data_IF_198036165656
#
_entry.id   IF_198036165656
#
_cell.length_a   1.000
_cell.length_b   1.000
_cell.length_c   1.000
_cell.angle_alpha   90.00
_cell.angle_beta   90.00
_cell.angle_gamma   90.00
#
_symmetry.space_group_name_H-M   'P 1'
#
loop_
_entity.id
_entity.type
_entity.pdbx_description
1 polymer ?
#
# COMPACT_ATOMS: atom_id res chain seq x y z
N UNK A 1 21.11 -7.69 19.46
CA UNK A 1 21.04 -6.20 19.22
C UNK A 1 19.81 -5.37 19.40
N UNK A 2 19.91 -4.90 19.92
CA UNK A 2 18.50 -4.13 21.13
C UNK A 2 18.00 -3.06 19.97
N UNK A 3 16.92 -2.82 19.43
CA UNK A 3 16.37 -1.31 19.15
C UNK A 3 15.83 -0.92 20.26
N UNK A 4 16.48 0.15 20.45
CA UNK A 4 16.46 0.60 22.06
C UNK A 4 16.49 2.32 21.26
N UNK A 5 15.46 3.37 21.78
CA UNK A 5 15.10 4.52 21.61
C UNK A 5 15.68 5.72 20.65
N UNK A 6 14.92 5.74 19.77
CA UNK A 6 14.92 6.80 18.46
C UNK A 6 12.67 7.47 18.98
N UNK A 7 12.24 6.69 19.20
CA UNK A 7 11.00 7.21 18.84
C UNK A 7 10.56 8.39 20.15
N UNK A 8 11.27 8.46 21.34
CA UNK A 8 10.91 9.58 22.54
C UNK A 8 11.35 10.75 21.69
N UNK A 9 12.22 11.20 20.66
CA UNK A 9 12.51 12.48 19.95
C UNK A 9 11.09 13.01 18.88
N UNK A 10 10.51 12.06 18.77
CA UNK A 10 9.46 12.55 17.69
C UNK A 10 8.10 13.39 18.11
N UNK A 11 7.41 13.13 19.24
CA UNK A 11 6.69 13.94 20.19
C UNK A 11 7.07 14.72 21.04
N UNK A 12 8.10 15.74 20.63
CA UNK A 12 8.88 16.51 21.56
C UNK A 12 7.76 17.55 21.15
N UNK A 13 6.86 18.23 22.02
CA UNK A 13 6.09 18.99 22.53
C UNK A 13 4.94 19.27 21.86
N UNK A 14 3.33 18.73 22.71
CA UNK A 14 2.42 18.54 22.30
C UNK A 14 1.30 19.70 22.96
N UNK A 15 0.35 20.58 22.14
CA UNK A 15 -1.08 20.89 22.10
C UNK A 15 -1.95 20.25 22.38
N UNK A 16 -3.15 20.66 22.74
CA UNK A 16 -4.45 19.93 23.25
C UNK A 16 -4.88 19.29 21.74
N UNK A 17 -5.16 19.73 21.19
CA UNK A 17 -5.55 19.15 19.91
C UNK A 17 -4.27 17.65 19.34
N UNK A 18 -3.29 18.30 19.35
CA UNK A 18 -2.33 16.57 19.02
C UNK A 18 -2.46 16.27 20.04
N UNK A 19 -2.52 16.09 21.32
CA UNK A 19 -2.92 14.94 22.48
C UNK A 19 -3.95 14.54 21.78
N UNK A 20 -4.95 14.98 21.34
CA UNK A 20 -6.36 14.45 21.19
C UNK A 20 -6.29 13.68 19.33
N UNK A 21 -5.38 13.95 18.99
CA UNK A 21 -4.96 13.45 17.66
C UNK A 21 -3.93 11.52 17.90
N UNK A 22 -3.57 11.81 18.71
CA UNK A 22 -2.79 10.87 19.29
C UNK A 22 -3.38 9.95 19.99
N UNK A 23 -4.56 9.93 20.83
CA UNK A 23 -5.65 9.48 21.53
C UNK A 23 -6.39 8.95 19.92
N UNK A 24 -6.84 9.77 19.23
CA UNK A 24 -7.68 8.91 18.11
C UNK A 24 -6.54 8.19 17.09
N UNK A 25 -5.49 8.34 17.11
CA UNK A 25 -4.67 7.28 16.48
C UNK A 25 -4.33 6.18 17.36
N UNK A 26 -4.53 6.18 18.65
CA UNK A 26 -4.30 4.69 19.24
C UNK A 26 -5.41 4.02 19.07
N UNK A 27 -6.65 5.11 19.00
CA UNK A 27 -8.48 3.96 19.15
C UNK A 27 -8.16 3.62 17.91
N UNK A 28 -7.78 4.36 16.93
CA UNK A 28 -7.57 3.38 15.44
C UNK A 28 -7.33 2.67 15.73
N UNK A 29 -5.82 2.30 15.79
CA UNK A 29 -5.07 1.04 16.18
C UNK A 29 -5.78 0.15 16.62
N UNK A 30 -6.57 0.56 17.65
CA UNK A 30 -7.00 -0.20 18.52
C UNK A 30 -8.40 -1.01 17.90
N UNK A 31 -9.28 -0.42 17.19
CA UNK A 31 -10.21 -0.57 16.24
C UNK A 31 -10.04 -1.27 14.79
N UNK A 32 -8.77 -0.60 14.10
CA UNK A 32 -8.89 -1.08 12.60
C UNK A 32 -7.64 -2.07 12.15
N UNK A 33 -6.80 -2.19 13.19
CA UNK A 33 -5.46 -2.75 12.95
C UNK A 33 -5.41 -4.04 13.24
N UNK A 34 -5.36 -5.09 11.74
CA UNK A 34 -5.36 -6.14 11.30
C UNK A 34 -5.32 -7.17 12.89
N UNK A 35 -4.00 -6.82 13.68
CA UNK A 35 -3.17 -7.62 14.72
C UNK A 35 -3.82 -7.46 15.85
N UNK A 36 -4.53 -7.97 16.48
CA UNK A 36 -5.38 -7.27 17.77
C UNK A 36 -4.09 -7.36 18.97
N UNK A 37 -3.23 -8.13 18.98
CA UNK A 37 -2.19 -8.00 20.11
C UNK A 37 -1.31 -7.38 19.69
N UNK A 38 -1.27 -6.97 18.69
CA UNK A 38 -0.26 -5.69 18.31
C UNK A 38 -1.09 -4.46 18.01
N UNK A 39 -2.46 -4.03 17.78
CA UNK A 39 -2.48 -3.15 17.83
C UNK A 39 -2.82 -2.52 19.18
N UNK A 40 -2.99 -3.48 19.95
CA UNK A 40 -2.51 -2.61 21.81
C UNK A 40 -1.67 -2.63 22.01
N UNK A 41 -0.42 -2.83 21.72
CA UNK A 41 1.15 -2.45 21.99
C UNK A 41 1.13 -1.40 21.20
N UNK A 42 1.01 -0.91 20.10
CA UNK A 42 0.93 -0.07 19.48
C UNK A 42 0.23 1.20 20.33
N UNK A 43 -1.07 1.25 20.33
CA UNK A 43 -1.93 1.62 21.07
C UNK A 43 -1.14 2.46 22.38
N UNK A 44 -1.08 1.63 23.34
CA UNK A 44 -0.29 1.37 24.63
C UNK A 44 1.53 2.43 24.21
N UNK A 45 2.18 1.63 23.47
CA UNK A 45 2.80 3.15 23.11
C UNK A 45 2.52 4.38 22.46
N UNK A 46 1.94 4.56 22.11
CA UNK A 46 1.48 5.77 21.42
C UNK A 46 1.26 6.53 22.90
N UNK A 47 0.18 6.13 23.14
CA UNK A 47 -0.42 6.73 24.71
C UNK A 47 0.93 6.86 25.77
N UNK A 48 1.92 6.33 25.86
CA UNK A 48 3.19 6.60 26.62
C UNK A 48 4.09 7.58 26.01
N UNK A 49 3.89 7.66 25.14
CA UNK A 49 4.71 8.94 25.04
C UNK A 49 4.01 10.15 24.50
N UNK A 50 2.67 10.04 24.58
CA UNK A 50 1.98 11.11 24.75
C UNK A 50 1.70 11.58 25.94
N UNK A 51 2.22 11.34 27.32
CA UNK A 51 2.05 11.36 28.55
C UNK A 51 3.55 12.07 28.83
N UNK A 52 4.27 11.63 28.18
CA UNK A 52 5.96 11.92 28.38
C UNK A 52 5.83 13.66 27.68
N UNK A 53 5.70 13.93 26.71
CA UNK A 53 5.03 14.83 26.01
C UNK A 53 5.29 16.39 26.50
N UNK A 54 6.05 17.24 26.25
CA UNK A 54 5.65 18.39 27.10
C UNK A 54 4.90 19.57 26.37
N UNK A 55 4.54 20.59 26.77
CA UNK A 55 3.72 21.34 26.12
C UNK A 55 4.22 22.25 25.21
N UNK A 56 3.99 22.49 23.85
CA UNK A 56 4.66 23.20 22.80
C UNK A 56 4.04 23.72 21.59
N UNK A 57 4.82 23.74 20.46
CA UNK A 57 4.30 24.95 19.98
C UNK A 57 3.95 24.99 18.12
N UNK A 58 3.79 23.28 17.89
CA UNK A 58 3.25 22.48 16.81
C UNK A 58 2.42 22.52 16.35
N UNK A 59 1.14 22.86 16.65
CA UNK A 59 -0.09 23.20 15.99
C UNK A 59 -0.10 24.44 15.37
N UNK A 60 1.26 24.98 14.91
CA UNK A 60 1.15 26.41 13.53
C UNK A 60 1.93 25.26 12.16
N UNK A 61 1.98 24.24 12.50
CA UNK A 61 2.80 23.84 11.26
C UNK A 61 1.65 22.19 11.18
N UNK A 62 0.29 22.14 10.58
CA UNK A 62 -0.73 20.79 10.37
C UNK A 62 0.26 19.64 9.25
N UNK A 63 1.00 20.09 8.54
CA UNK A 63 2.04 19.57 7.48
C UNK A 63 3.08 18.84 8.15
N UNK A 64 3.79 19.58 8.97
CA UNK A 64 4.98 18.81 9.67
C UNK A 64 4.71 17.99 10.91
N UNK A 65 3.49 18.62 11.56
CA UNK A 65 2.59 17.49 12.39
C UNK A 65 2.75 16.27 11.93
N UNK A 66 2.00 16.68 10.43
CA UNK A 66 1.46 14.56 9.84
C UNK A 66 2.66 14.42 9.57
N UNK A 67 3.74 14.53 9.18
CA UNK A 67 4.79 13.67 8.75
C UNK A 67 5.10 13.65 10.07
N UNK A 68 5.73 13.73 11.06
CA UNK A 68 6.88 13.47 12.11
C UNK A 68 5.77 12.24 12.52
N UNK A 69 4.46 12.78 12.93
CA UNK A 69 3.44 11.77 13.48
C UNK A 69 3.66 10.39 12.31
N UNK A 70 3.42 10.64 11.48
CA UNK A 70 3.94 9.37 10.23
C UNK A 70 4.52 8.29 10.48
N UNK A 71 5.87 8.67 10.62
CA UNK A 71 7.37 8.58 10.93
C UNK A 71 7.15 8.13 12.25
N UNK A 72 6.69 8.58 12.88
CA UNK A 72 6.60 7.89 15.10
C UNK A 72 5.98 6.87 14.58
N UNK A 73 4.86 6.42 13.95
CA UNK A 73 3.56 5.85 14.16
C UNK A 73 4.28 4.32 13.48
N UNK A 74 4.97 4.86 11.70
CA UNK A 74 5.44 3.64 11.52
C UNK A 74 6.94 3.14 11.84
N UNK A 75 7.47 4.03 13.24
CA UNK A 75 8.94 3.50 13.89
C UNK A 75 7.34 2.64 15.08
N UNK A 76 6.92 2.96 15.71
CA UNK A 76 6.28 2.23 16.74
C UNK A 76 5.54 1.09 15.93
N UNK A 77 4.77 0.90 15.08
CA UNK A 77 4.22 0.06 14.63
C UNK A 77 5.15 -1.37 13.71
N UNK A 78 6.36 -0.56 13.39
CA UNK A 78 6.70 -1.00 12.22
C UNK A 78 6.45 -1.25 11.34
N UNK A 79 5.37 -1.10 10.75
CA UNK A 79 4.34 -0.80 9.45
C UNK A 79 4.37 0.23 8.74
N UNK A 80 4.83 0.36 7.02
CA UNK A 80 5.11 1.28 6.02
C UNK A 80 3.62 1.81 5.27
N UNK A 81 2.78 1.32 5.95
CA UNK A 81 1.34 1.48 5.15
C UNK A 81 0.70 2.98 6.62
N UNK A 82 1.04 2.84 7.32
CA UNK A 82 0.46 3.39 8.22
C UNK A 82 0.90 5.20 7.54
N UNK A 83 -0.09 6.11 7.61
CA UNK A 83 0.15 7.57 7.17
C UNK A 83 -0.65 8.12 7.86
N UNK A 84 -0.43 9.67 8.21
CA UNK A 84 -1.06 10.74 9.15
C UNK A 84 -0.97 11.88 7.51
N UNK A 85 -2.38 12.31 7.45
CA UNK A 85 -2.70 13.29 6.54
C UNK A 85 -3.06 14.28 6.96
N UNK A 86 -2.81 15.84 6.74
CA UNK A 86 -3.59 17.16 7.50
C UNK A 86 -4.95 16.93 6.50
N UNK A 87 -5.98 17.17 7.59
CA UNK A 87 -7.89 16.90 6.93
C UNK A 87 -7.38 18.67 6.05
N UNK A 88 -8.13 18.61 4.64
CA UNK A 88 -7.89 20.04 4.15
C UNK A 88 -9.10 21.05 4.20
N UNK A 89 -8.74 22.07 4.70
CA UNK A 89 -9.53 23.53 5.10
C UNK A 89 -10.35 24.13 3.77
N UNK A 90 -11.06 23.64 2.94
CA UNK A 90 -11.08 24.10 1.96
C UNK A 90 -11.99 22.82 1.20
N UNK A 91 -13.13 23.73 -0.08
CA UNK A 91 -13.80 22.90 -1.00
C UNK A 91 -12.76 22.04 -2.26
N UNK A 92 -13.05 21.07 -2.26
CA UNK A 92 -11.90 20.05 -3.03
C UNK A 92 -11.86 20.06 -4.43
N UNK A 93 -10.80 20.46 -5.13
CA UNK A 93 -11.02 20.98 -6.27
C UNK A 93 -11.02 19.63 -6.75
N UNK A 94 -12.11 19.46 -7.99
CA UNK A 94 -12.12 17.98 -8.98
C UNK A 94 -10.67 17.80 -9.72
N UNK A 95 -10.18 18.55 -9.59
CA UNK A 95 -8.65 18.80 -10.41
C UNK A 95 -7.28 17.94 -9.58
N UNK A 96 -7.48 17.84 -8.51
CA UNK A 96 -6.49 17.35 -7.28
C UNK A 96 -5.71 18.07 -7.03
N UNK A 97 -5.14 19.57 -7.67
CA UNK A 97 -4.15 19.84 -7.16
C UNK A 97 -4.04 20.62 -5.71
N UNK A 98 -5.27 21.12 -5.63
CA UNK A 98 -5.61 21.86 -4.30
C UNK A 98 -6.45 21.45 -2.98
N UNK A 99 -6.94 19.84 -3.26
CA UNK A 99 -8.06 19.35 -1.95
C UNK A 99 -8.26 17.76 -1.89
N UNK A 100 -7.39 17.07 -3.23
CA UNK A 100 -7.43 15.74 -3.21
C UNK A 100 -6.38 14.95 -2.35
N UNK A 101 -6.28 14.57 -0.48
CA UNK A 101 -5.17 13.29 0.09
C UNK A 101 -4.13 12.55 -0.98
N UNK A 102 -3.09 12.44 -0.73
CA UNK A 102 -2.04 11.65 -1.35
C UNK A 102 -2.91 10.56 -2.07
N UNK A 103 -3.84 9.89 -2.07
CA UNK A 103 -4.68 8.72 -2.78
C UNK A 103 -5.34 9.28 -3.96
N UNK A 104 -6.08 10.36 -4.13
CA UNK A 104 -6.63 10.94 -4.82
C UNK A 104 -5.78 11.41 -6.07
N UNK A 105 -4.38 12.36 -5.48
CA UNK A 105 -3.22 12.61 -6.78
C UNK A 105 -2.88 11.56 -7.01
N UNK A 106 -2.45 10.09 -6.18
CA UNK A 106 -1.54 9.26 -6.87
C UNK A 106 -2.50 8.46 -8.19
N UNK A 107 -3.90 8.64 -7.83
CA UNK A 107 -4.93 8.27 -8.79
C UNK A 107 -5.35 8.92 -10.57
N UNK A 108 -5.28 10.47 -9.78
CA UNK A 108 -4.48 11.36 -11.26
C UNK A 108 -3.24 11.26 -11.87
N UNK A 109 -2.12 10.79 -11.24
CA UNK A 109 -0.62 10.32 -11.94
C UNK A 109 -1.16 9.38 -12.97
N UNK A 110 -1.93 8.26 -12.74
CA UNK A 110 -1.97 6.86 -13.56
C UNK A 110 -1.99 6.86 -14.73
N UNK A 111 -2.30 8.07 -15.84
CA UNK A 111 -2.20 8.19 -17.35
C UNK A 111 -0.93 8.53 -17.36
N UNK A 112 0.23 9.08 -16.41
CA UNK A 112 1.16 9.51 -16.65
C UNK A 112 2.50 8.61 -16.69
N UNK A 113 2.31 7.33 -15.90
CA UNK A 113 2.70 6.43 -15.67
C UNK A 113 2.21 5.14 -16.28
N UNK A 114 1.41 5.19 -17.37
CA UNK A 114 0.58 4.57 -17.91
C UNK A 114 -0.17 2.89 -17.31
N UNK A 115 -0.97 3.95 -16.47
CA UNK A 115 -1.57 3.10 -15.77
C UNK A 115 -0.51 1.73 -15.00
N UNK A 116 0.74 2.02 -14.57
CA UNK A 116 1.58 1.50 -13.62
C UNK A 116 2.07 0.56 -14.74
N UNK A 117 1.98 0.43 -16.02
CA UNK A 117 2.50 -0.52 -17.02
C UNK A 117 3.74 0.06 -17.78
N UNK A 118 5.40 -0.10 -17.45
CA UNK A 118 5.76 0.83 -18.06
C UNK A 118 6.82 -0.28 -18.85
N UNK A 119 6.62 -1.09 -19.12
CA UNK A 119 7.34 -2.09 -20.47
C UNK A 119 6.44 -3.60 -20.22
N UNK A 120 5.82 -4.13 -21.92
CA UNK A 120 5.72 -4.93 -22.35
C UNK A 120 5.98 -5.63 -23.33
N UNK A 121 7.46 -6.85 -23.22
CA UNK A 121 8.60 -6.98 -24.45
C UNK A 121 8.16 -8.79 -24.46
N UNK A 122 8.43 -9.20 -25.74
CA UNK A 122 8.65 -10.27 -26.45
C UNK A 122 10.42 -10.47 -26.07
N UNK A 123 11.04 -11.00 -25.45
CA UNK A 123 13.10 -11.21 -25.60
C UNK A 123 13.27 -12.59 -26.07
N UNK A 124 14.52 -12.72 -26.27
CA UNK A 124 15.11 -13.86 -26.75
C UNK A 124 15.12 -14.48 -26.00
N UNK A 125 14.55 -16.30 -26.84
CA UNK A 125 13.83 -17.59 -26.07
C UNK A 125 12.72 -17.38 -25.61
N UNK A 126 11.72 -16.67 -26.36
CA UNK A 126 10.72 -16.59 -26.16
C UNK A 126 9.76 -16.24 -24.86
N UNK A 127 10.70 -15.24 -24.09
CA UNK A 127 10.50 -15.29 -22.69
C UNK A 127 9.53 -13.81 -22.91
N UNK A 128 8.39 -13.93 -21.99
CA UNK A 128 8.01 -12.72 -21.68
C UNK A 128 8.32 -11.54 -21.01
N UNK A 129 8.37 -10.61 -21.09
CA UNK A 129 8.63 -9.61 -19.79
C UNK A 129 7.57 -8.30 -19.73
N UNK A 130 7.14 -8.41 -18.81
CA UNK A 130 6.00 -7.20 -18.12
C UNK A 130 6.81 -6.61 -17.27
N UNK A 131 6.81 -5.22 -16.85
CA UNK A 131 7.24 -4.19 -15.96
C UNK A 131 5.78 -3.60 -15.33
N UNK A 132 5.72 -3.60 -14.10
CA UNK A 132 4.58 -2.66 -13.05
C UNK A 132 5.41 -2.19 -12.42
N UNK A 133 5.05 -0.65 -12.35
CA UNK A 133 5.91 0.12 -11.41
C UNK A 133 4.86 0.42 -10.25
N UNK A 134 3.41 0.33 -10.20
CA UNK A 134 2.08 0.98 -9.60
C UNK A 134 1.04 -0.20 -9.86
N UNK A 135 0.49 -0.09 -8.55
CA UNK A 135 -0.86 -1.23 -8.45
C UNK A 135 -2.26 -0.81 -8.80
N UNK A 136 -2.94 0.04 -10.05
CA UNK A 136 -3.67 0.87 -10.05
C UNK A 136 -5.48 0.39 -10.01
N UNK A 137 -6.06 0.46 -9.58
CA UNK A 137 -7.57 -0.10 -9.50
C UNK A 137 -8.58 0.97 -10.25
N UNK A 138 -8.19 0.60 -11.58
CA UNK A 138 -8.69 1.75 -12.70
C UNK A 138 -9.48 0.87 -13.42
N UNK A 139 -10.29 0.91 -14.90
CA UNK A 139 -10.60 0.12 -15.66
C UNK A 139 -10.08 0.21 -16.54
N UNK A 140 -9.26 1.33 -17.26
CA UNK A 140 -7.92 1.40 -18.17
C UNK A 140 -6.89 1.06 -17.71
N UNK A 141 -6.85 0.34 -16.35
CA UNK A 141 -5.83 -0.50 -16.01
C UNK A 141 -5.86 -1.83 -16.30
N UNK A 142 -7.07 -2.38 -15.92
CA UNK A 142 -7.58 -3.94 -16.36
C UNK A 142 -7.65 -4.04 -17.67
N UNK A 143 -8.00 -2.88 -18.92
CA UNK A 143 -7.68 -2.74 -20.18
C UNK A 143 -6.72 -3.23 -20.87
N UNK A 144 -5.61 -2.12 -19.78
CA UNK A 144 -4.15 -2.73 -20.55
C UNK A 144 -3.34 -4.05 -20.26
N UNK A 145 -3.71 -4.44 -18.71
CA UNK A 145 -3.35 -5.57 -18.30
C UNK A 145 -4.08 -6.78 -19.08
N UNK A 146 -5.07 -6.53 -19.80
CA UNK A 146 -5.80 -7.50 -20.78
C UNK A 146 -4.81 -7.51 -22.07
N UNK A 147 -4.60 -6.21 -22.33
CA UNK A 147 -3.97 -6.32 -23.76
C UNK A 147 -2.33 -6.85 -23.68
N UNK A 148 -1.79 -6.77 -21.72
CA UNK A 148 -0.25 -7.16 -22.36
C UNK A 148 -0.37 -8.75 -21.85
N UNK A 149 -1.50 -9.01 -21.76
CA UNK A 149 -1.17 -10.36 -21.05
C UNK A 149 -1.94 -11.46 -22.19
N UNK A 150 -2.32 -10.80 -23.37
CA UNK A 150 -3.11 -11.45 -24.46
C UNK A 150 -1.32 -11.55 -25.43
N UNK A 151 -0.85 -10.14 -25.45
CA UNK A 151 0.29 -10.63 -26.29
C UNK A 151 1.55 -11.39 -25.56
N UNK A 152 1.60 -11.63 -24.48
CA UNK A 152 2.47 -12.47 -23.72
C UNK A 152 1.93 -14.18 -23.53
N UNK A 153 0.56 -14.19 -24.18
CA UNK A 153 -0.19 -15.30 -23.68
C UNK A 153 0.80 -16.58 -23.83
N UNK A 154 1.58 -16.39 -25.23
CA UNK A 154 2.11 -17.60 -25.34
C UNK A 154 3.48 -18.08 -25.60
N UNK A 155 3.97 -17.25 -24.32
CA UNK A 155 5.55 -16.98 -24.20
C UNK A 155 5.80 -18.56 -23.30
N UNK A 156 6.92 -19.13 -23.65
CA UNK A 156 8.09 -20.12 -22.78
C UNK A 156 7.62 -19.88 -21.24
N UNK A 157 8.48 -18.48 -21.08
CA UNK A 157 8.63 -18.02 -19.65
C UNK A 157 8.15 -16.77 -19.26
N UNK A 158 8.15 -16.22 -18.01
CA UNK A 158 7.55 -14.59 -17.71
C UNK A 158 8.88 -14.44 -17.11
N UNK A 159 9.26 -12.97 -16.90
CA UNK A 159 9.72 -11.95 -16.07
C UNK A 159 8.49 -11.00 -15.70
N UNK A 160 8.52 -10.85 -14.38
CA UNK A 160 7.42 -10.08 -14.02
C UNK A 160 8.28 -8.65 -13.34
N UNK A 161 8.68 -8.13 -13.99
CA UNK A 161 9.62 -6.82 -13.40
C UNK A 161 8.97 -6.29 -12.15
N UNK A 162 9.22 -6.09 -10.66
CA UNK A 162 8.47 -5.20 -9.74
C UNK A 162 9.24 -4.24 -8.96
N UNK A 163 10.43 -3.95 -9.90
CA UNK A 163 11.94 -3.32 -9.30
C UNK A 163 10.90 -1.67 -9.59
N UNK A 164 11.24 -1.06 -8.71
CA UNK A 164 10.53 0.13 -8.49
C UNK A 164 9.02 0.14 -8.42
N UNK A 165 7.96 -0.89 -7.88
CA UNK A 165 7.01 -0.71 -7.55
C UNK A 165 7.09 -0.44 -6.31
N UNK A 166 6.03 0.44 -5.91
CA UNK A 166 5.78 0.81 -4.36
C UNK A 166 4.12 0.23 -4.04
N UNK A 167 3.47 -0.45 -5.14
CA UNK A 167 2.34 -1.66 -4.65
C UNK A 167 1.30 -0.46 -5.17
N UNK A 168 0.15 -0.43 -4.27
CA UNK A 168 -1.19 0.04 -4.67
C UNK A 168 -2.58 -0.44 -4.40
N UNK A 169 -3.33 -1.06 -5.08
CA UNK A 169 -4.87 -1.26 -5.09
C UNK A 169 -4.91 -2.70 -4.83
N UNK A 170 -5.50 -3.06 -3.88
CA UNK A 170 -5.31 -4.64 -3.13
C UNK A 170 -6.01 -5.70 -4.55
N UNK A 171 -7.03 -5.16 -5.77
CA UNK A 171 -7.55 -5.75 -6.29
C UNK A 171 -6.92 -5.95 -7.86
N UNK A 172 -5.74 -4.75 -8.11
CA UNK A 172 -4.71 -5.48 -9.48
C UNK A 172 -3.79 -6.24 -9.14
N UNK A 173 -3.40 -6.69 -7.94
CA UNK A 173 -2.16 -7.25 -7.48
C UNK A 173 -2.85 -8.63 -7.25
N UNK A 174 -4.05 -8.61 -6.92
CA UNK A 174 -4.75 -10.19 -6.90
C UNK A 174 -5.26 -11.03 -8.16
N UNK A 175 -5.19 -9.52 -8.99
CA UNK A 175 -5.89 -9.83 -10.24
C UNK A 175 -4.74 -10.35 -10.97
N UNK A 176 -3.29 -10.18 -10.49
CA UNK A 176 -2.23 -10.60 -11.22
C UNK A 176 -1.95 -11.91 -10.78
N UNK A 177 -1.88 -12.00 -9.63
CA UNK A 177 -1.68 -13.06 -9.05
C UNK A 177 -2.38 -14.30 -9.57
N UNK A 178 -3.61 -14.15 -9.95
CA UNK A 178 -4.74 -14.99 -10.51
C UNK A 178 -4.22 -14.92 -11.95
N UNK A 179 -3.32 -14.52 -12.58
CA UNK A 179 -2.85 -14.42 -13.88
C UNK A 179 -1.99 -15.72 -13.98
N UNK A 180 -1.40 -16.53 -13.03
CA UNK A 180 -0.16 -16.71 -13.04
C UNK A 180 -0.70 -18.33 -12.17
N UNK A 181 -1.88 -18.67 -12.37
CA UNK A 181 -2.36 -19.41 -10.77
C UNK A 181 -3.01 -20.40 -12.06
N UNK A 182 -3.34 -21.37 -11.80
CA UNK A 182 -4.58 -22.75 -12.50
C UNK A 182 -5.50 -22.73 -11.86
N UNK A 183 -6.06 -23.07 -12.54
CA UNK A 183 -7.50 -23.51 -11.78
C UNK A 183 -7.85 -24.10 -10.82
N UNK A 184 -8.37 -24.03 -9.70
CA UNK A 184 -8.58 -24.57 -8.56
C UNK A 184 -7.31 -24.43 -7.41
N UNK A 185 -6.56 -23.86 -7.93
CA UNK A 185 -5.67 -23.04 -6.84
C UNK A 185 -5.93 -22.61 -5.88
N UNK A 186 -5.42 -22.62 -4.68
CA UNK A 186 -6.09 -21.55 -3.18
C UNK A 186 -5.53 -20.31 -3.53
N UNK A 187 -6.74 -19.35 -2.63
CA UNK A 187 -6.55 -18.04 -3.10
C UNK A 187 -5.35 -17.55 -2.10
N UNK A 188 -4.99 -16.23 -2.98
CA UNK A 188 -4.36 -15.21 -1.61
C UNK A 188 -4.65 -15.29 -0.50
N UNK A 189 -4.03 -15.40 0.66
CA UNK A 189 -4.41 -15.45 2.03
C UNK A 189 -5.00 -13.61 1.91
N UNK A 190 -6.13 -13.46 2.51
CA UNK A 190 -6.58 -12.58 3.20
C UNK A 190 -7.27 -12.40 4.38
N UNK A 191 -6.66 -11.52 5.30
CA UNK A 191 -7.29 -11.54 7.24
C UNK A 191 -7.90 -10.30 7.32
N UNK A 192 -9.19 -10.30 7.54
CA UNK A 192 -9.54 -8.66 7.88
C UNK A 192 -9.83 -8.51 9.26
N UNK A 193 -9.39 -7.44 10.14
CA UNK A 193 -10.29 -7.53 11.39
C UNK A 193 -11.33 -7.94 11.50
N UNK A 194 -11.07 -8.79 12.99
CA UNK A 194 -12.14 -8.95 13.28
C UNK A 194 -13.30 -10.57 12.86
N UNK A 195 -12.54 -10.95 11.54
CA UNK A 195 -12.96 -11.88 11.44
C UNK A 195 -12.35 -13.53 11.75
N UNK A 196 -12.57 -14.31 12.10
CA UNK A 196 -12.21 -15.55 12.90
C UNK A 196 -11.96 -16.54 11.84
N UNK A 197 -10.65 -16.47 11.48
CA UNK A 197 -9.57 -17.75 10.25
C UNK A 197 -9.64 -16.47 8.99
N UNK A 198 -9.38 -17.52 7.90
CA UNK A 198 -9.69 -17.39 6.82
C UNK A 198 -10.50 -17.61 5.57
N UNK A 199 -11.21 -16.27 4.92
CA UNK A 199 -12.46 -16.32 4.12
C UNK A 199 -11.51 -16.70 2.96
N UNK A 200 -12.13 -17.32 1.88
CA UNK A 200 -11.35 -17.87 1.01
C UNK A 200 -12.43 -16.60 -0.25
N UNK A 201 -11.80 -15.55 -0.80
CA UNK A 201 -12.54 -14.96 -1.64
C UNK A 201 -13.05 -15.51 -3.04
N UNK A 202 -13.60 -15.18 -3.47
CA UNK A 202 -13.89 -15.64 -4.81
C UNK A 202 -13.27 -15.48 -5.89
N UNK A 203 -12.76 -16.55 -6.49
CA UNK A 203 -11.61 -16.33 -7.73
C UNK A 203 -11.92 -15.36 -8.50
N UNK A 204 -11.64 -14.20 -8.42
CA UNK A 204 -11.98 -12.91 -9.39
C UNK A 204 -12.02 -13.10 -11.00
N UNK A 205 -12.89 -13.06 -11.60
CA UNK A 205 -13.28 -12.53 -13.20
C UNK A 205 -11.63 -11.84 -13.51
N UNK A 206 -10.90 -12.19 -13.51
CA UNK A 206 -9.74 -11.22 -14.58
C UNK A 206 -10.16 -10.41 -15.49
N UNK A 207 -10.55 -11.04 -16.41
CA UNK A 207 -10.64 -10.15 -17.67
C UNK A 207 -9.82 -10.64 -18.95
N UNK A 208 -9.04 -11.54 -18.61
CA UNK A 208 -7.82 -11.68 -19.59
C UNK A 208 -7.81 -13.32 -19.41
N UNK A 209 -6.97 -13.79 -20.35
CA UNK A 209 -6.34 -15.17 -20.09
C UNK A 209 -5.44 -15.45 -19.26
N UNK A 210 -5.49 -16.62 -18.57
CA UNK A 210 -4.56 -16.86 -17.46
C UNK A 210 -3.21 -17.31 -18.11
N UNK A 211 -2.12 -17.05 -17.78
CA UNK A 211 -1.23 -17.56 -17.75
C UNK A 211 -0.90 -19.20 -17.36
N UNK A 212 -1.17 -18.80 -16.08
CA UNK A 212 -1.40 -20.67 -15.85
C UNK A 212 0.17 -20.84 -15.21
N UNK A 213 -0.26 -21.48 -13.72
CA UNK A 213 1.11 -22.02 -13.07
C UNK A 213 2.14 -23.29 -13.52
N UNK A 214 2.59 -23.55 -14.46
CA UNK A 214 3.24 -24.77 -14.96
C UNK A 214 4.22 -23.82 -15.75
N UNK A 215 4.40 -22.66 -16.28
CA UNK A 215 5.28 -22.15 -17.09
C UNK A 215 6.04 -21.74 -15.76
N UNK A 216 7.58 -20.96 -16.01
CA UNK A 216 8.69 -20.82 -14.87
C UNK A 216 8.22 -19.02 -15.30
N UNK A 217 7.94 -18.27 -13.66
CA UNK A 217 8.01 -16.99 -13.57
C UNK A 217 9.22 -16.84 -12.38
N UNK A 218 9.25 -15.76 -12.93
CA UNK A 218 10.59 -15.14 -12.48
C UNK A 218 10.13 -13.45 -12.10
N UNK A 219 10.41 -13.24 -10.93
CA UNK A 219 10.18 -11.94 -10.64
C UNK A 219 11.24 -11.19 -9.75
N UNK A 220 11.26 -9.78 -10.37
CA UNK A 220 12.30 -9.20 -10.10
C UNK A 220 11.95 -8.11 -9.08
N UNK A 221 12.68 -7.88 -7.93
CA UNK A 221 12.21 -7.16 -6.76
C UNK A 221 13.81 -6.23 -6.75
N UNK A 222 13.31 -4.82 -5.35
CA UNK A 222 14.65 -4.31 -5.90
C UNK A 222 13.91 -3.94 -4.08
N UNK A 223 15.08 -2.90 -3.48
CA UNK A 223 14.61 -1.77 -2.26
C UNK A 223 13.42 -1.06 -2.02
N UNK A 224 12.48 -0.42 -3.30
CA UNK A 224 11.37 0.16 -3.28
C UNK A 224 9.92 -0.93 -3.75
N UNK A 225 10.62 -1.98 -3.67
CA UNK A 225 9.61 -3.33 -4.03
C UNK A 225 8.50 -3.25 -2.56
N UNK A 226 7.15 -2.51 -2.50
CA UNK A 226 6.76 -2.55 -1.53
C UNK A 226 4.98 -2.94 -1.54
N UNK A 227 4.17 -3.24 -0.31
CA UNK A 227 3.13 -2.96 -0.82
C UNK A 227 2.34 -4.10 -1.78
N UNK A 228 1.16 -3.42 -2.26
CA UNK A 228 0.17 -4.55 -2.75
C UNK A 228 0.97 -6.41 -3.51
#
# INVERSE_FOLDING_TARGET
>A
MTPSFIVAALFASLCPAEAATLESAAARFESDYVLDEKAAEIAMAIRAEAAEAKPGATCRAPEAFAEALTEALREISADKHVFVEPVPSGPVRPDGEDGGGWVARWYAEAPDNNYGIAEVRLIEGNIGYLKLTSFYDLEETWRRYAAAFTLLQDTQAMILDLRGNGGGAPEAEIRIQWSFLDDGAEPPLVIDRGQAGYEARPVPDIGWPRYGGTRPLYILTDGRTFSA
#
